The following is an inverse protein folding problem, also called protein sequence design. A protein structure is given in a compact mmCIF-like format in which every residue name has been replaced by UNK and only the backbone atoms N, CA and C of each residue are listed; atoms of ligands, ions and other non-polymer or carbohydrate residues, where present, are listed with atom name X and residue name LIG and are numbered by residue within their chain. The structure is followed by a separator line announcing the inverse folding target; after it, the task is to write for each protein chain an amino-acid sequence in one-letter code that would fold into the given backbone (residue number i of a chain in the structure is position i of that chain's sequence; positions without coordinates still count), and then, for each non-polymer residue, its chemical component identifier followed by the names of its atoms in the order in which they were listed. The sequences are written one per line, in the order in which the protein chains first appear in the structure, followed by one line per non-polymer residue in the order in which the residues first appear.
data_IF_249594418410
#
_entry.id   IF_249594418410
#
_cell.length_a   1.000
_cell.length_b   1.000
_cell.length_c   1.000
_cell.angle_alpha   90.00
_cell.angle_beta   90.00
_cell.angle_gamma   90.00
#
_symmetry.space_group_name_H-M   'P 1'
#
loop_
_entity.id
_entity.type
_entity.pdbx_description
1 polymer ?
#
# COMPACT_ATOMS: atom_id res chain seq x y z
N UNK A 1 32.51 -80.63 -40.22
CA UNK A 1 30.81 -80.25 -40.13
C UNK A 1 30.34 -79.59 -39.27
N UNK A 2 29.69 -78.24 -39.49
CA UNK A 2 28.54 -77.51 -38.52
C UNK A 2 29.76 -76.71 -37.18
N UNK A 3 29.20 -75.74 -36.75
CA UNK A 3 28.17 -74.36 -37.71
C UNK A 3 29.36 -73.25 -37.54
N UNK A 4 29.44 -72.66 -37.93
CA UNK A 4 29.71 -70.71 -37.61
C UNK A 4 28.81 -70.25 -37.29
N UNK A 5 28.66 -69.44 -36.15
CA UNK A 5 27.74 -69.17 -35.04
C UNK A 5 28.03 -67.55 -34.76
N UNK A 6 27.77 -66.32 -35.89
CA UNK A 6 27.76 -65.16 -35.59
C UNK A 6 27.01 -64.34 -34.17
N UNK A 7 27.62 -63.82 -33.24
CA UNK A 7 26.46 -63.36 -32.37
C UNK A 7 26.46 -61.92 -33.39
N UNK A 8 25.46 -61.80 -33.09
CA UNK A 8 24.81 -60.56 -33.97
C UNK A 8 24.53 -59.68 -32.61
N UNK A 9 25.53 -58.59 -32.20
CA UNK A 9 25.16 -57.86 -30.90
C UNK A 9 23.95 -56.53 -31.77
N UNK A 10 22.64 -56.67 -31.39
CA UNK A 10 21.69 -55.86 -31.74
C UNK A 10 21.32 -54.85 -30.57
N UNK A 11 22.13 -53.40 -31.30
CA UNK A 11 21.89 -52.19 -30.38
C UNK A 11 20.20 -51.69 -30.34
N UNK A 12 19.64 -51.87 -29.36
CA UNK A 12 18.44 -51.27 -29.24
C UNK A 12 18.69 -50.32 -28.63
N UNK A 13 18.46 -48.90 -29.91
CA UNK A 13 18.00 -47.41 -29.78
C UNK A 13 17.10 -47.45 -28.99
N UNK A 14 16.73 -47.30 -27.84
CA UNK A 14 15.98 -46.40 -26.65
C UNK A 14 15.81 -45.06 -27.25
N UNK A 15 14.81 -45.05 -28.08
CA UNK A 15 14.42 -43.18 -28.16
C UNK A 15 13.25 -43.06 -27.59
N UNK A 16 14.21 -42.43 -26.22
CA UNK A 16 13.44 -41.63 -25.40
C UNK A 16 12.50 -40.73 -25.44
N UNK A 17 11.22 -40.81 -25.87
CA UNK A 17 10.44 -39.79 -26.14
C UNK A 17 10.66 -38.74 -25.07
N UNK A 18 11.24 -37.97 -25.01
CA UNK A 18 10.88 -36.78 -23.93
C UNK A 18 9.84 -36.06 -23.72
N UNK A 19 8.24 -37.19 -23.34
CA UNK A 19 7.51 -35.69 -23.10
C UNK A 19 8.39 -34.70 -22.13
N UNK A 20 8.86 -33.43 -22.73
CA UNK A 20 8.61 -32.13 -21.68
C UNK A 20 7.40 -32.33 -21.42
N UNK A 21 7.14 -31.89 -20.75
CA UNK A 21 5.46 -31.25 -19.87
C UNK A 21 6.11 -29.66 -20.36
N UNK A 22 5.09 -29.58 -21.48
CA UNK A 22 4.72 -28.09 -21.28
C UNK A 22 4.33 -27.51 -19.94
N UNK A 23 5.16 -26.84 -19.27
CA UNK A 23 4.67 -25.83 -18.37
C UNK A 23 4.08 -24.67 -19.31
N UNK A 24 2.46 -24.96 -19.44
CA UNK A 24 1.48 -24.67 -19.76
C UNK A 24 1.96 -22.52 -19.20
N UNK A 25 2.28 -21.84 -19.59
CA UNK A 25 2.42 -20.67 -19.28
C UNK A 25 0.94 -19.94 -18.74
N UNK A 26 0.36 -19.51 -18.08
CA UNK A 26 -0.28 -19.32 -17.37
C UNK A 26 -0.92 -18.24 -18.80
N UNK A 27 -1.99 -18.27 -19.64
CA UNK A 27 -2.85 -17.61 -20.39
C UNK A 27 -3.62 -16.21 -19.52
N UNK A 28 -2.74 -15.44 -19.89
CA UNK A 28 -2.97 -13.90 -18.90
C UNK A 28 -4.38 -13.15 -19.48
N UNK A 29 -5.84 -14.44 -19.44
CA UNK A 29 -6.67 -13.90 -19.58
C UNK A 29 -7.95 -14.32 -18.63
N UNK A 30 -7.43 -14.21 -17.81
CA UNK A 30 -8.56 -14.48 -16.96
C UNK A 30 -9.50 -13.09 -16.56
N UNK A 31 -10.77 -12.81 -16.98
CA UNK A 31 -11.87 -11.54 -17.12
C UNK A 31 -11.75 -11.35 -15.87
N UNK A 32 -11.37 -10.04 -15.63
CA UNK A 32 -11.28 -9.18 -14.10
C UNK A 32 -12.85 -9.18 -13.44
N UNK A 33 -13.21 -9.62 -12.35
CA UNK A 33 -14.19 -9.25 -12.09
C UNK A 33 -14.89 -7.47 -11.87
N UNK A 34 -15.91 -7.19 -11.47
CA UNK A 34 -16.49 -5.64 -11.22
C UNK A 34 -16.46 -5.27 -12.86
N UNK A 35 -16.38 -3.78 -12.42
CA UNK A 35 -16.35 -2.97 -13.58
C UNK A 35 -15.69 -1.93 -13.95
N UNK A 36 -13.99 -2.84 -13.39
CA UNK A 36 -13.29 -1.79 -14.05
C UNK A 36 -12.72 -0.98 -13.12
N UNK A 37 -12.43 0.93 -13.80
CA UNK A 37 -12.68 1.57 -13.00
C UNK A 37 -14.08 2.39 -12.85
N UNK A 38 -14.57 1.72 -13.30
CA UNK A 38 -16.37 2.06 -12.80
C UNK A 38 -16.89 1.74 -11.93
N UNK A 39 -16.12 0.74 -11.08
CA UNK A 39 -16.84 -0.14 -9.82
C UNK A 39 -16.83 1.17 -8.48
N UNK A 40 -15.79 2.10 -9.02
CA UNK A 40 -15.81 2.87 -7.38
C UNK A 40 -15.29 4.58 -7.89
N UNK A 41 -15.43 5.43 -7.59
CA UNK A 41 -14.79 6.91 -7.48
C UNK A 41 -13.98 6.83 -5.98
N UNK A 42 -12.26 6.97 -6.28
CA UNK A 42 -11.46 6.92 -5.51
C UNK A 42 -10.27 7.95 -6.20
N UNK A 43 -9.42 7.93 -5.19
CA UNK A 43 -7.97 8.54 -4.95
C UNK A 43 -7.10 7.32 -5.39
N UNK A 44 -6.12 7.29 -6.34
CA UNK A 44 -5.51 6.84 -6.55
C UNK A 44 -3.94 7.26 -6.27
N UNK A 45 -2.79 6.52 -5.61
CA UNK A 45 -1.45 7.10 -5.90
C UNK A 45 -0.82 5.96 -5.50
N UNK A 46 0.85 5.37 -6.29
CA UNK A 46 1.83 4.84 -6.18
C UNK A 46 2.73 5.24 -6.11
N UNK A 47 3.54 4.20 -5.05
CA UNK A 47 5.38 4.28 -5.02
C UNK A 47 6.12 4.33 -6.65
N UNK A 48 6.27 5.10 -7.41
CA UNK A 48 6.64 4.76 -8.85
C UNK A 48 7.42 6.11 -9.51
N UNK A 49 8.30 6.00 -10.49
CA UNK A 49 8.87 6.60 -11.72
C UNK A 49 8.44 7.50 -12.00
N UNK A 50 6.73 7.54 -12.12
CA UNK A 50 6.40 8.81 -11.94
C UNK A 50 5.49 9.10 -10.29
N UNK A 51 5.65 10.28 -9.86
CA UNK A 51 5.17 10.52 -9.11
C UNK A 51 3.23 11.76 -9.40
N UNK A 52 2.67 10.82 -9.48
CA UNK A 52 1.03 10.97 -10.15
C UNK A 52 0.09 10.24 -8.94
N UNK A 53 -1.05 11.59 -8.69
CA UNK A 53 -1.90 11.26 -8.67
C UNK A 53 -3.21 10.86 -9.24
N UNK A 54 -3.91 10.47 -9.32
CA UNK A 54 -5.43 10.30 -10.21
C UNK A 54 -6.95 10.25 -8.95
N UNK A 55 -7.52 11.26 -9.56
CA UNK A 55 -9.03 11.11 -9.10
C UNK A 55 -9.90 10.30 -9.95
N UNK A 56 -9.86 9.38 -9.69
CA UNK A 56 -11.08 8.49 -11.18
C UNK A 56 -12.48 8.64 -10.29
N UNK A 57 -13.34 9.00 -11.40
CA UNK A 57 -14.86 9.36 -10.97
C UNK A 57 -15.61 8.46 -12.31
N UNK A 58 -16.59 7.87 -11.75
CA UNK A 58 -17.43 7.42 -12.63
C UNK A 58 -16.56 6.26 -14.04
N UNK A 59 -16.04 5.98 -13.53
CA UNK A 59 -14.86 5.13 -14.44
C UNK A 59 -13.79 5.39 -15.21
N UNK A 60 -13.49 7.13 -15.01
CA UNK A 60 -12.81 7.84 -15.77
C UNK A 60 -11.96 8.72 -14.51
N UNK A 61 -10.72 8.93 -15.52
CA UNK A 61 -9.80 10.34 -14.79
C UNK A 61 -10.50 11.04 -14.92
N UNK A 62 -11.17 12.00 -14.01
CA UNK A 62 -11.91 12.86 -13.54
C UNK A 62 -10.34 14.22 -13.49
N UNK A 63 -9.49 13.91 -12.72
CA UNK A 63 -8.38 15.09 -12.49
C UNK A 63 -6.88 13.89 -12.27
N UNK A 64 -6.42 14.66 -12.45
CA UNK A 64 -4.96 14.41 -11.67
C UNK A 64 -3.81 15.59 -11.24
N UNK A 65 -2.58 15.16 -10.93
CA UNK A 65 -1.50 15.71 -10.36
C UNK A 65 -0.39 14.85 -10.76
N UNK A 66 0.92 15.81 -10.83
CA UNK A 66 1.56 15.06 -11.48
C UNK A 66 2.85 16.20 -10.68
N UNK A 67 4.24 15.28 -10.71
CA UNK A 67 5.23 16.25 -10.46
C UNK A 67 6.39 15.85 -11.04
N UNK A 68 6.86 16.04 -11.79
CA UNK A 68 7.87 15.45 -12.71
C UNK A 68 9.53 15.52 -12.52
N UNK A 69 9.24 17.45 -11.87
CA UNK A 69 10.49 17.90 -11.39
C UNK A 69 10.85 17.07 -9.92
N UNK A 70 10.03 16.78 -9.33
CA UNK A 70 9.53 15.83 -7.79
C UNK A 70 10.74 14.86 -7.32
N UNK A 71 11.62 14.31 -6.70
CA UNK A 71 11.82 13.50 -6.21
C UNK A 71 11.11 11.99 -5.28
N UNK A 72 11.60 11.24 -5.09
CA UNK A 72 11.08 10.03 -4.05
C UNK A 72 10.02 9.76 -4.89
N UNK A 73 9.19 8.94 -3.65
CA UNK A 73 7.94 8.14 -4.40
C UNK A 73 6.73 8.65 -3.27
N UNK A 74 5.47 8.42 -3.71
CA UNK A 74 4.33 8.90 -3.03
C UNK A 74 4.14 7.74 -2.64
N UNK A 75 4.12 8.07 -1.26
CA UNK A 75 3.51 6.59 -0.67
C UNK A 75 2.27 6.98 0.47
N UNK A 76 1.65 7.86 0.71
CA UNK A 76 0.28 8.26 1.14
C UNK A 76 -0.56 9.56 0.35
N UNK A 77 -1.90 9.45 0.71
CA UNK A 77 -2.47 10.54 -0.34
C UNK A 77 -4.00 10.56 0.73
N UNK A 78 -4.39 11.73 0.46
CA UNK A 78 -5.72 12.25 1.78
C UNK A 78 -6.38 13.30 0.52
N UNK A 79 -7.38 12.94 0.08
CA UNK A 79 -8.44 14.13 -0.46
C UNK A 79 -9.22 14.60 0.84
N UNK A 80 -8.96 16.16 1.06
CA UNK A 80 -9.77 15.87 1.44
C UNK A 80 -11.13 16.92 1.29
N UNK A 81 -12.40 17.17 2.44
CA UNK A 81 -13.63 17.39 1.70
C UNK A 81 -14.18 18.66 1.57
N UNK A 82 -13.07 19.59 1.15
CA UNK A 82 -12.61 20.96 0.40
C UNK A 82 -12.20 20.82 -0.56
N UNK A 83 -11.89 19.27 -1.53
CA UNK A 83 -11.41 19.12 -2.50
C UNK A 83 -9.39 19.18 -2.75
N UNK A 84 -8.67 19.60 -1.45
CA UNK A 84 -7.47 19.87 -1.02
C UNK A 84 -6.99 18.23 -1.14
N UNK A 85 -5.59 18.28 -1.75
CA UNK A 85 -5.10 16.66 -1.61
C UNK A 85 -3.91 17.12 -1.03
N UNK A 86 -3.71 16.96 0.26
CA UNK A 86 -2.85 16.02 1.46
C UNK A 86 -1.69 15.18 0.41
N UNK A 87 -0.46 14.74 0.36
CA UNK A 87 0.75 13.84 -0.08
C UNK A 87 1.73 13.75 1.05
N UNK A 88 1.60 12.41 1.08
CA UNK A 88 3.11 12.14 1.64
C UNK A 88 4.18 12.02 0.61
N UNK A 89 5.04 12.22 0.09
CA UNK A 89 6.26 11.62 -0.47
C UNK A 89 7.64 11.54 0.15
N UNK A 90 8.57 10.32 -0.09
CA UNK A 90 9.05 10.55 0.15
C UNK A 90 10.56 11.52 1.07
N UNK A 91 10.37 12.77 0.43
CA UNK A 91 11.45 13.35 0.50
C UNK A 91 10.36 14.76 1.53
N UNK A 92 9.19 14.77 1.55
CA UNK A 92 8.34 15.78 2.41
C UNK A 92 6.84 15.36 2.42
N UNK A 93 5.85 16.23 2.27
CA UNK A 93 4.50 16.60 2.68
C UNK A 93 4.13 17.95 2.01
N UNK A 94 2.92 17.45 0.89
CA UNK A 94 2.53 18.78 0.70
C UNK A 94 1.03 19.00 0.37
N UNK A 95 0.26 19.93 0.99
CA UNK A 95 -1.06 20.13 0.65
C UNK A 95 -1.14 20.51 -0.68
N UNK A 96 -1.98 20.30 -1.69
CA UNK A 96 -1.61 21.08 -2.67
C UNK A 96 -3.75 21.38 -3.03
N UNK A 97 -3.87 22.58 -3.89
CA UNK A 97 -5.54 23.26 -4.27
C UNK A 97 -5.59 22.31 -5.57
N UNK A 98 -7.15 21.95 -5.47
CA UNK A 98 -7.52 21.51 -6.80
C UNK A 98 -7.04 22.19 -7.98
N UNK A 99 -6.35 23.67 -8.27
CA UNK A 99 -6.34 24.20 -9.18
C UNK A 99 -4.44 23.92 -9.22
N UNK A 100 -3.65 22.47 -8.60
CA UNK A 100 -2.92 22.26 -8.34
C UNK A 100 -1.59 23.39 -7.80
N UNK A 101 -2.27 24.36 -6.91
CA UNK A 101 -1.27 24.89 -6.35
C UNK A 101 -0.73 24.13 -4.75
N UNK A 102 -0.13 24.84 -4.71
CA UNK A 102 1.14 24.28 -3.21
C UNK A 102 0.43 25.23 -2.41
N UNK A 103 -0.56 24.82 -1.14
CA UNK A 103 -0.16 25.68 -0.44
C UNK A 103 0.46 25.77 1.10
N UNK A 104 1.00 24.80 1.09
CA UNK A 104 1.95 24.26 2.29
C UNK A 104 2.57 23.39 1.72
N UNK A 105 3.70 23.14 2.19
CA UNK A 105 5.11 21.73 2.04
C UNK A 105 5.71 21.70 3.53
N UNK A 106 6.33 20.91 3.44
CA UNK A 106 7.16 20.19 4.55
C UNK A 106 8.41 19.47 3.44
N UNK A 107 9.91 20.09 4.10
CA UNK A 107 11.17 18.82 3.81
C UNK A 107 11.67 18.97 4.67
N UNK A 108 11.84 17.38 4.81
CA UNK A 108 12.51 17.00 6.06
C UNK A 108 14.21 17.43 5.23
N UNK A 109 15.08 17.33 6.86
CA UNK A 109 16.77 16.79 6.01
C UNK A 109 17.37 16.09 5.26
N UNK A 110 17.93 16.66 4.81
CA UNK A 110 19.01 15.67 3.52
C UNK A 110 19.14 14.33 4.41
N UNK A 111 18.23 13.15 4.12
CA UNK A 111 18.67 11.32 4.49
C UNK A 111 17.84 11.07 5.43
N UNK A 112 16.97 11.86 5.64
CA UNK A 112 15.48 11.93 6.44
C UNK A 112 14.63 11.38 5.41
N UNK A 113 13.44 10.63 5.62
CA UNK A 113 12.67 10.34 4.84
C UNK A 113 11.04 10.39 5.51
N UNK A 114 9.96 10.91 4.25
CA UNK A 114 8.41 10.35 5.52
C UNK A 114 7.78 9.70 4.45
N UNK A 115 6.72 8.91 5.04
CA UNK A 115 6.04 7.98 3.63
C UNK A 115 4.59 8.18 4.07
N UNK A 116 3.92 8.83 5.21
CA UNK A 116 2.29 8.60 6.02
C UNK A 116 2.55 10.24 6.37
N UNK A 117 0.72 10.56 6.04
CA UNK A 117 1.02 12.36 6.76
C UNK A 117 -0.87 12.22 6.56
N UNK A 118 -1.33 12.42 7.98
CA UNK A 118 -2.94 12.60 8.38
C UNK A 118 -3.38 13.93 8.46
N UNK A 119 -3.97 14.62 7.90
CA UNK A 119 -4.70 15.92 8.21
C UNK A 119 -5.57 15.71 9.69
N UNK A 120 -5.72 16.41 10.02
CA UNK A 120 -5.95 16.78 11.65
C UNK A 120 -6.82 18.01 11.28
N UNK A 121 -8.73 18.06 11.65
CA UNK A 121 -9.34 19.25 11.04
C UNK A 121 -8.37 20.18 9.92
N UNK A 122 -8.90 21.27 10.40
CA UNK A 122 -8.77 22.18 8.46
C UNK A 122 -6.72 23.08 9.05
N UNK A 123 -6.72 22.63 9.88
CA UNK A 123 -5.43 23.20 10.41
C UNK A 123 -4.08 22.69 10.77
N UNK A 124 -4.39 21.54 10.75
CA UNK A 124 -3.11 20.65 11.64
C UNK A 124 -2.79 18.98 10.42
N UNK A 125 -1.48 18.85 10.33
CA UNK A 125 -1.29 17.49 10.00
C UNK A 125 -0.25 17.03 10.98
N UNK A 126 -0.62 15.81 10.73
CA UNK A 126 0.15 14.75 11.78
C UNK A 126 0.83 13.83 10.46
N UNK A 127 2.33 14.25 10.62
CA UNK A 127 3.67 13.50 10.12
C UNK A 127 4.32 12.54 10.35
N UNK A 128 4.92 11.46 10.13
CA UNK A 128 6.42 10.67 10.69
C UNK A 128 7.28 10.78 9.83
N UNK A 129 8.61 11.47 10.52
CA UNK A 129 9.90 11.99 9.83
C UNK A 129 10.48 10.37 10.08
N UNK A 130 10.94 9.74 9.31
CA UNK A 130 11.74 8.51 9.62
C UNK A 130 13.19 9.41 9.35
N UNK A 131 14.35 9.20 10.35
CA UNK A 131 15.70 9.63 10.31
C UNK A 131 17.00 9.14 11.24
N UNK A 132 18.01 9.50 11.32
CA UNK A 132 18.74 9.51 12.08
C UNK A 132 19.55 10.88 12.93
N UNK A 133 19.74 10.64 14.56
CA UNK A 133 19.08 9.47 15.33
C UNK A 133 18.08 9.10 15.15
N UNK A 134 16.82 9.56 14.93
CA UNK A 134 15.45 9.50 15.39
C UNK A 134 14.68 9.38 14.86
N UNK A 135 13.21 8.96 14.29
CA UNK A 135 12.35 8.87 13.49
C UNK A 135 11.34 9.76 14.49
N UNK A 136 10.81 10.81 14.39
CA UNK A 136 10.03 11.95 14.78
C UNK A 136 8.65 12.14 14.56
N UNK A 137 7.44 11.48 15.09
CA UNK A 137 6.06 12.31 15.13
C UNK A 137 6.11 13.63 15.17
N UNK A 138 5.17 14.20 14.13
CA UNK A 138 4.88 15.48 14.46
C UNK A 138 3.92 16.11 13.85
N UNK A 139 3.24 17.34 14.94
CA UNK A 139 1.78 17.53 14.31
C UNK A 139 2.51 19.13 14.36
N UNK A 140 2.30 19.98 13.37
CA UNK A 140 2.25 20.93 12.65
C UNK A 140 0.96 21.58 12.26
N UNK A 141 0.75 22.74 13.27
CA UNK A 141 -0.32 23.16 12.48
C UNK A 141 -0.11 24.34 10.82
N UNK A 142 -0.60 23.95 10.10
CA UNK A 142 -0.16 24.32 8.63
C UNK A 142 -0.89 25.87 8.75
N UNK A 143 -1.47 26.32 9.39
CA UNK A 143 -1.96 28.16 9.62
C UNK A 143 -0.51 29.03 10.10
N UNK A 144 -0.16 28.20 10.89
CA UNK A 144 0.94 29.37 11.78
C UNK A 144 2.01 28.90 11.40
N UNK A 145 2.39 27.55 10.70
CA UNK A 145 3.76 27.12 10.70
C UNK A 145 4.06 26.72 11.50
N UNK A 146 4.03 26.61 12.98
CA UNK A 146 4.15 25.87 14.20
C UNK A 146 3.95 24.41 14.14
N UNK A 147 5.57 23.04 14.72
CA UNK A 147 5.42 22.41 15.30
C UNK A 147 4.95 22.56 16.74
N UNK A 148 3.73 21.81 16.71
CA UNK A 148 2.86 22.02 18.21
C UNK A 148 2.96 20.65 19.23
N UNK A 149 3.20 19.54 18.17
CA UNK A 149 3.76 18.10 19.16
C UNK A 149 5.30 17.29 18.20
N UNK A 150 5.79 17.31 18.88
CA UNK A 150 7.00 16.33 18.62
C UNK A 150 7.34 15.42 19.23
N UNK A 151 7.15 13.96 19.15
CA UNK A 151 7.87 12.82 19.64
C UNK A 151 8.68 11.84 18.69
N UNK A 152 10.34 11.67 19.66
CA UNK A 152 10.78 10.56 19.24
C UNK A 152 10.10 8.94 19.36
N UNK A 153 10.16 8.46 17.87
CA UNK A 153 9.35 6.91 18.08
C UNK A 153 10.60 6.19 18.20
N UNK A 154 10.36 4.92 18.30
CA UNK A 154 11.46 3.87 18.65
C UNK A 154 11.78 3.21 16.91
N UNK A 155 12.67 3.11 16.94
CA UNK A 155 13.36 2.68 15.31
C UNK A 155 14.34 1.18 15.82
N UNK A 156 14.64 0.23 15.33
CA UNK A 156 15.76 -0.90 15.55
C UNK A 156 16.37 -0.23 14.70
N UNK A 157 16.97 0.52 13.85
CA UNK A 157 17.86 0.81 13.24
C UNK A 157 18.03 2.33 12.18
N UNK A 158 18.56 2.96 13.23
CA UNK A 158 18.51 4.66 12.64
C UNK A 158 18.75 5.00 11.71
N UNK A 159 20.40 4.08 11.13
CA UNK A 159 20.74 4.54 10.24
C UNK A 159 19.90 3.53 9.22
N UNK A 160 19.11 3.04 8.96
CA UNK A 160 18.07 2.83 7.70
C UNK A 160 17.00 3.01 7.68
N UNK A 161 17.08 4.37 7.70
CA UNK A 161 16.07 5.47 7.62
C UNK A 161 14.86 4.90 6.49
N UNK A 162 14.95 4.39 5.17
CA UNK A 162 14.34 3.99 4.51
C UNK A 162 13.07 2.66 4.90
N UNK A 163 13.79 2.07 5.96
CA UNK A 163 12.90 0.99 6.71
C UNK A 163 12.48 0.93 7.61
N UNK A 164 11.99 2.37 8.37
CA UNK A 164 11.18 2.67 9.66
C UNK A 164 10.04 2.50 9.94
N UNK A 165 9.57 3.72 9.34
CA UNK A 165 8.21 3.71 8.98
C UNK A 165 7.88 3.75 8.08
N UNK A 166 6.15 3.24 7.56
CA UNK A 166 5.16 3.25 6.63
C UNK A 166 3.90 4.09 7.22
N UNK A 167 2.83 3.42 6.70
CA UNK A 167 1.59 3.89 7.48
C UNK A 167 1.19 4.10 8.22
N UNK A 168 0.43 5.31 8.53
CA UNK A 168 -0.22 5.95 10.00
C UNK A 168 -1.85 5.82 10.24
N UNK A 169 -2.59 6.03 11.14
CA UNK A 169 -3.76 5.97 11.04
C UNK A 169 -4.22 6.47 12.35
N UNK A 170 -5.05 7.83 12.55
CA UNK A 170 -5.84 8.14 13.43
C UNK A 170 -7.15 7.41 13.77
N UNK A 171 -6.86 7.03 15.43
CA UNK A 171 -8.22 6.14 15.72
C UNK A 171 -9.58 7.15 15.77
N UNK A 172 -11.10 6.66 15.96
CA UNK A 172 -11.86 7.34 16.50
C UNK A 172 -11.32 7.88 17.81
N UNK A 173 -11.11 7.08 18.87
CA UNK A 173 -10.17 7.99 19.93
C UNK A 173 -9.14 8.78 19.97
N UNK A 174 -8.87 9.10 19.30
CA UNK A 174 -7.57 10.29 18.64
C UNK A 174 -6.73 9.55 19.30
N UNK A 175 -5.91 8.22 19.60
CA UNK A 175 -4.84 7.61 19.01
C UNK A 175 -4.66 6.94 17.76
N UNK A 176 -2.84 7.08 18.15
CA UNK A 176 -2.40 6.44 16.24
C UNK A 176 -2.02 5.25 16.12
N UNK A 177 -2.69 4.40 15.23
CA UNK A 177 -1.97 3.56 14.44
C UNK A 177 -0.95 3.40 13.66
N UNK A 178 0.54 2.96 14.14
CA UNK A 178 1.60 2.93 13.12
C UNK A 178 2.45 1.64 12.71
N UNK A 179 2.63 1.10 11.11
CA UNK A 179 3.49 0.36 11.02
C UNK A 179 5.04 0.41 11.30
N UNK A 180 5.63 0.05 11.94
CA UNK A 180 6.71 0.02 12.16
C UNK A 180 7.48 -1.48 11.83
N UNK A 181 8.09 -1.15 9.99
CA UNK A 181 8.75 -1.95 9.21
C UNK A 181 9.88 -2.35 9.62
N UNK A 182 10.95 -1.30 10.39
CA UNK A 182 11.86 -2.24 10.55
C UNK A 182 12.03 -3.10 12.34
N UNK A 183 11.27 -2.58 13.20
CA UNK A 183 10.82 -3.10 14.44
C UNK A 183 9.86 -4.62 14.32
N UNK A 184 9.32 -4.77 13.10
CA UNK A 184 8.33 -6.12 12.46
C UNK A 184 7.51 -6.00 13.54
N UNK A 185 6.36 -4.94 13.67
CA UNK A 185 5.66 -4.86 14.80
C UNK A 185 4.47 -3.66 14.40
N UNK A 186 3.25 -3.55 14.73
CA UNK A 186 2.00 -2.05 14.18
C UNK A 186 1.93 -2.11 16.63
N UNK A 187 2.19 -0.84 16.17
CA UNK A 187 2.02 -0.12 17.39
C UNK A 187 0.47 1.00 17.34
N UNK A 188 0.09 0.86 18.64
CA UNK A 188 -1.02 2.21 18.92
C UNK A 188 -0.49 3.21 19.95
N UNK A 189 -0.20 4.45 19.83
CA UNK A 189 0.43 5.39 20.83
C UNK A 189 -0.69 6.12 21.40
N UNK A 190 -0.96 6.89 22.05
CA UNK A 190 -1.49 7.75 22.64
C UNK A 190 -0.70 9.27 22.25
N UNK A 191 -1.51 10.70 22.76
CA UNK A 191 -0.93 11.96 21.89
C UNK A 191 0.59 11.80 22.74
N UNK A 192 1.17 11.48 24.37
CA UNK A 192 2.04 11.50 24.75
C UNK A 192 2.89 10.68 24.07
N UNK A 193 3.17 9.41 23.38
CA UNK A 193 3.84 8.32 22.83
C UNK A 193 3.72 7.20 23.53
N UNK A 194 3.13 7.53 24.51
CA UNK A 194 2.87 6.16 25.40
C UNK A 194 1.98 4.97 24.63
N UNK A 195 2.68 3.42 24.35
CA UNK A 195 2.43 2.74 23.50
C UNK A 195 0.96 1.96 24.16
N UNK A 196 -0.12 2.37 23.94
CA UNK A 196 -1.22 1.83 24.36
C UNK A 196 -1.49 0.21 24.02
N UNK A 197 -0.80 -0.32 22.81
CA UNK A 197 -1.09 -1.52 22.28
C UNK A 197 -0.19 -1.96 21.23
N UNK A 198 0.32 -3.61 20.96
CA UNK A 198 1.12 -3.78 19.79
C UNK A 198 0.85 -5.38 19.78
N UNK A 199 1.56 -5.42 18.58
CA UNK A 199 1.08 -6.72 17.22
C UNK A 199 2.14 -6.96 16.63
N UNK A 200 2.90 -8.08 16.81
CA UNK A 200 3.85 -8.65 16.05
C UNK A 200 3.11 -8.67 14.51
N UNK A 201 3.83 -8.10 13.17
CA UNK A 201 4.02 -8.15 11.90
C UNK A 201 5.33 -8.20 11.34
N UNK A 202 5.14 -8.91 10.00
CA UNK A 202 6.43 -8.94 9.37
C UNK A 202 6.71 -8.13 8.50
N UNK A 203 7.54 -7.02 8.77
CA UNK A 203 7.79 -5.74 7.75
C UNK A 203 6.55 -5.24 7.52
N UNK A 204 5.66 -4.83 8.44
CA UNK A 204 4.08 -4.46 7.77
C UNK A 204 4.76 -3.31 7.12
N UNK A 205 3.28 -2.55 6.20
CA UNK A 205 3.50 -1.75 5.46
C UNK A 205 2.11 -0.96 5.40
N UNK A 206 0.99 -1.30 5.94
CA UNK A 206 0.02 -0.99 6.24
C UNK A 206 -0.60 -1.32 7.40
N UNK A 207 -1.63 -0.08 8.01
CA UNK A 207 -2.23 -0.73 9.52
C UNK A 207 -3.01 0.20 9.40
N UNK A 208 -4.56 -0.01 9.68
CA UNK A 208 -5.97 0.60 9.70
C UNK A 208 -6.80 0.02 10.84
N UNK A 209 -7.19 1.45 11.72
CA UNK A 209 -8.30 0.84 12.36
C UNK A 209 -9.67 0.34 11.60
N UNK A 210 -10.24 -0.22 12.46
CA UNK A 210 -11.72 -1.01 11.73
C UNK A 210 -12.95 0.00 13.08
N UNK A 211 -14.13 0.11 12.25
CA UNK A 211 -15.48 0.44 13.13
C UNK A 211 -15.51 -0.43 14.24
N UNK A 212 -15.39 -1.83 14.37
CA UNK A 212 -15.76 -2.64 15.15
C UNK A 212 -14.42 -2.78 16.19
N UNK A 213 -13.46 -1.53 15.88
CA UNK A 213 -11.87 -1.96 17.03
C UNK A 213 -11.13 -2.50 16.69
N UNK A 214 -11.44 -3.81 16.29
CA UNK A 214 -10.37 -4.69 15.65
C UNK A 214 -9.56 -3.91 14.30
N UNK A 215 -8.06 -4.10 14.80
CA UNK A 215 -7.12 -3.96 13.66
C UNK A 215 -6.92 -4.50 11.78
N UNK A 216 -6.82 -4.12 10.79
CA UNK A 216 -6.81 -4.43 9.81
C UNK A 216 -4.69 -4.14 9.92
N UNK A 217 -4.22 -5.37 9.25
CA UNK A 217 -2.42 -5.26 9.26
C UNK A 217 -2.37 -5.95 7.67
N UNK A 218 -1.34 -5.20 6.99
CA UNK A 218 -0.81 -6.00 5.47
C UNK A 218 0.70 -5.23 5.61
N UNK A 219 1.42 -6.94 5.98
CA UNK A 219 2.54 -6.75 5.79
C UNK A 219 3.11 -8.29 4.85
N UNK A 220 4.28 -8.44 5.18
CA UNK A 220 5.20 -9.83 4.62
C UNK A 220 4.17 -11.00 4.00
N UNK A 221 3.49 -11.40 5.16
CA UNK A 221 2.88 -12.70 5.61
C UNK A 221 1.19 -12.56 4.75
N UNK A 222 0.68 -11.48 4.53
CA UNK A 222 -0.56 -11.24 4.05
C UNK A 222 -1.22 -10.06 4.26
N UNK A 223 -2.15 -10.32 4.62
CA UNK A 223 -3.52 -8.80 5.51
C UNK A 223 -3.79 -9.91 6.44
N UNK A 224 -4.82 -9.00 7.85
CA UNK A 224 -4.94 -9.72 8.91
C UNK A 224 -5.88 -8.86 9.76
N UNK A 225 -6.93 -9.61 9.84
CA UNK A 225 -7.72 -8.33 10.67
C UNK A 225 -7.44 -9.32 12.16
N UNK A 226 -7.26 -8.33 13.06
CA UNK A 226 -7.08 -8.54 14.61
C UNK A 226 -7.73 -8.27 15.54
N UNK A 227 -8.12 -8.70 16.66
CA UNK A 227 -8.62 -8.63 17.64
C UNK A 227 -7.63 -7.69 18.21
N UNK A 228 -8.06 -6.51 19.27
CA UNK A 228 -7.12 -6.29 20.41
C UNK A 228 -7.05 -6.69 21.32
N UNK A 229 -7.06 -7.83 21.58
CA UNK A 229 -6.61 -9.67 22.33
C UNK A 229 -5.49 -10.14 21.46
N UNK A 230 -4.96 -9.62 20.43
CA UNK A 230 -4.35 -10.20 19.66
C UNK A 230 -5.28 -11.66 18.56
N UNK A 231 -6.25 -11.70 18.85
CA UNK A 231 -6.61 -13.45 17.84
C UNK A 231 -7.26 -12.35 16.56
N UNK A 232 -6.70 -13.51 15.60
CA UNK A 232 -6.63 -13.38 14.22
C UNK A 232 -7.92 -13.73 13.52
N UNK A 233 -9.23 -12.93 13.23
CA UNK A 233 -10.56 -13.34 13.37
C UNK A 233 -10.33 -13.63 11.62
N UNK A 234 -9.42 -12.75 10.95
CA UNK A 234 -9.72 -12.78 9.22
C UNK A 234 -8.10 -12.69 8.54
N UNK A 235 -8.02 -13.18 8.05
CA UNK A 235 -7.14 -13.24 6.91
C UNK A 235 -6.72 -13.72 5.68
N UNK A 236 -6.13 -12.89 4.83
CA UNK A 236 -6.15 -13.21 3.41
C UNK A 236 -4.53 -13.56 2.58
N UNK A 237 -4.27 -14.36 2.46
CA UNK A 237 -2.93 -14.72 1.48
C UNK A 237 -3.26 -14.72 -0.24
N UNK A 238 -1.79 -14.01 -1.04
CA UNK A 238 -2.05 -14.74 -2.24
C UNK A 238 -2.42 -15.95 -3.54
N UNK A 239 -2.16 -16.68 -1.93
CA UNK A 239 -2.11 -18.38 -2.26
C UNK A 239 -3.81 -18.64 -2.12
N UNK A 240 -4.56 -17.73 -1.27
CA UNK A 240 -6.02 -17.80 -1.76
C UNK A 240 -6.91 -17.74 -3.08
N UNK A 241 -6.42 -16.91 -4.09
CA UNK A 241 -6.73 -16.93 -5.44
C UNK A 241 -5.76 -16.39 -6.49
N UNK A 242 -5.08 -17.95 -6.61
CA UNK A 242 -3.68 -18.30 -7.09
C UNK A 242 -3.98 -17.93 -8.81
N UNK A 243 -5.29 -17.22 -9.29
CA UNK A 243 -5.07 -17.08 -10.77
C UNK A 243 -4.99 -15.40 -10.50
N UNK A 244 -4.41 -14.90 -9.58
CA UNK A 244 -4.16 -13.53 -9.46
C UNK A 244 -2.96 -13.32 -9.45
N UNK A 245 -1.88 -12.24 -9.88
CA UNK A 245 -0.34 -12.51 -10.01
C UNK A 245 -0.26 -10.87 -8.65
N UNK A 246 0.58 -11.41 -7.40
CA UNK A 246 0.63 -10.01 -6.91
C UNK A 246 2.42 -10.25 -6.33
N UNK A 247 2.25 -9.26 -6.31
CA UNK A 247 4.24 -8.67 -5.67
C UNK A 247 4.36 -8.18 -4.48
N UNK A 248 3.61 -7.40 -3.83
CA UNK A 248 3.53 -7.00 -2.89
C UNK A 248 2.61 -6.09 -2.11
N UNK A 249 1.84 -6.74 -1.11
CA UNK A 249 0.70 -5.97 -0.33
C UNK A 249 1.49 -4.91 0.23
N UNK A 250 1.13 -3.71 0.38
CA UNK A 250 0.96 -2.63 0.86
C UNK A 250 -0.03 -1.97 1.70
N UNK A 251 -0.96 -1.93 1.69
CA UNK A 251 -2.47 -1.18 2.63
C UNK A 251 -3.53 -1.98 1.94
N UNK A 252 -4.57 -2.63 2.82
CA UNK A 252 -5.80 -3.24 2.65
C UNK A 252 -7.02 -2.00 3.62
N UNK A 253 -8.22 -2.09 2.69
CA UNK A 253 -9.48 -1.41 3.59
C UNK A 253 -10.74 -2.03 3.74
N UNK A 254 -11.20 -2.01 4.63
CA UNK A 254 -12.87 -2.30 4.61
C UNK A 254 -13.93 -1.36 4.25
N UNK A 255 -14.22 -1.98 3.35
CA UNK A 255 -15.20 -1.17 2.76
C UNK A 255 -16.75 -1.25 3.86
N UNK A 256 -18.11 -0.06 4.09
CA UNK A 256 -18.88 -0.30 4.26
C UNK A 256 -19.39 -1.59 4.15
N UNK A 257 -19.51 -2.38 2.57
CA UNK A 257 -20.44 -3.37 2.55
C UNK A 257 -19.98 -4.64 3.56
N UNK A 258 -18.70 -4.72 4.12
CA UNK A 258 -18.08 -5.80 4.58
C UNK A 258 -17.08 -6.44 3.85
N UNK A 259 -16.75 -5.50 2.23
CA UNK A 259 -15.57 -6.31 1.80
C UNK A 259 -14.41 -5.69 2.16
N UNK A 260 -12.85 -6.28 1.57
CA UNK A 260 -11.71 -5.72 1.80
C UNK A 260 -11.31 -5.91 0.79
N UNK A 261 -10.99 -4.69 0.44
CA UNK A 261 -9.86 -3.99 -0.58
C UNK A 261 -8.37 -4.19 -0.46
N UNK A 262 -7.83 -4.84 -0.96
CA UNK A 262 -6.73 -5.21 -0.87
C UNK A 262 -5.40 -4.40 -2.23
N UNK A 263 -4.12 -3.93 -2.41
CA UNK A 263 -3.68 -3.26 -3.02
C UNK A 263 -2.90 -4.39 -3.25
N UNK A 264 -2.04 -4.13 -4.52
CA UNK A 264 -0.48 -4.85 -4.92
C UNK A 264 0.41 -4.03 -5.85
N UNK A 265 1.65 -3.27 -4.80
CA UNK A 265 2.17 -2.95 -5.19
C UNK A 265 3.63 -3.39 -6.37
N UNK A 266 3.92 -2.76 -7.53
CA UNK A 266 5.30 -3.40 -8.27
C UNK A 266 6.47 -2.24 -8.20
N UNK A 267 7.12 -3.41 -7.79
CA UNK A 267 9.06 -2.13 -8.01
C UNK A 267 9.08 -2.11 -9.36
N UNK A 268 9.18 -0.34 -9.76
CA UNK A 268 9.72 -0.31 -10.82
C UNK A 268 10.99 -0.22 -10.94
N UNK A 269 11.80 -0.29 -10.01
CA UNK A 269 13.48 0.01 -9.68
C UNK A 269 13.87 -1.61 -9.82
N UNK A 270 12.79 -2.75 -9.91
CA UNK A 270 13.29 -4.08 -9.91
C UNK A 270 13.73 -4.35 -11.37
N UNK A 271 14.91 -5.10 -11.08
CA UNK A 271 14.97 -5.75 -12.69
C UNK A 271 14.38 -6.95 -13.56
N UNK A 272 12.83 -7.12 -12.67
CA UNK A 272 11.86 -8.15 -12.94
C UNK A 272 10.42 -7.50 -13.22
N UNK A 273 10.51 -5.98 -13.01
CA UNK A 273 9.44 -5.25 -13.58
C UNK A 273 8.77 -5.51 -14.74
N UNK A 274 9.43 -6.01 -15.82
CA UNK A 274 9.34 -6.10 -17.47
C UNK A 274 8.30 -7.01 -17.27
N UNK A 275 8.87 -8.25 -16.45
CA UNK A 275 8.39 -9.67 -15.97
C UNK A 275 6.45 -9.80 -15.29
N UNK A 276 6.70 -8.76 -14.32
CA UNK A 276 5.89 -8.59 -13.20
C UNK A 276 4.91 -7.56 -13.49
N UNK A 277 5.54 -6.28 -13.89
CA UNK A 277 4.43 -5.11 -13.68
C UNK A 277 3.25 -5.11 -14.34
N UNK A 278 3.70 -4.98 -16.09
CA UNK A 278 1.61 -4.58 -16.22
C UNK A 278 1.40 -6.10 -16.29
N UNK A 279 1.21 -7.08 -15.99
CA UNK A 279 0.70 -8.23 -15.79
C UNK A 279 0.14 -8.67 -14.41
N UNK A 280 0.79 -7.62 -13.23
CA UNK A 280 -0.39 -7.79 -12.07
C UNK A 280 -1.42 -7.23 -11.87
N UNK A 281 -1.87 -7.40 -10.91
CA UNK A 281 -3.27 -6.73 -10.57
C UNK A 281 -2.66 -5.34 -9.85
N UNK A 282 -3.37 -4.54 -9.62
CA UNK A 282 -3.39 -3.06 -8.74
C UNK A 282 -3.74 -3.11 -7.03
N UNK A 283 -5.29 -4.17 -7.38
CA UNK A 283 -5.66 -4.18 -6.05
C UNK A 283 -6.72 -5.43 -6.34
N UNK A 284 -7.50 -5.78 -5.63
CA UNK A 284 -8.97 -6.79 -5.66
C UNK A 284 -9.56 -6.13 -4.49
N UNK A 285 -10.79 -6.26 -4.74
CA UNK A 285 -11.93 -6.34 -3.45
C UNK A 285 -12.28 -7.99 -3.54
N UNK A 286 -12.48 -8.59 -1.99
CA UNK A 286 -12.96 -9.59 -1.59
C UNK A 286 -13.76 -9.31 -0.65
N UNK A 287 -14.87 -10.54 -0.81
CA UNK A 287 -15.98 -10.42 -0.01
C UNK A 287 -15.22 -10.93 1.33
N UNK A 288 -15.76 -11.37 2.90
CA UNK A 288 -15.77 -11.76 4.23
C UNK A 288 -15.39 -13.04 3.96
N UNK A 289 -15.90 -13.91 2.69
CA UNK A 289 -15.62 -15.48 2.09
C UNK A 289 -14.64 -15.74 1.11
N UNK A 290 -13.87 -15.04 0.92
CA UNK A 290 -12.60 -14.52 -0.04
C UNK A 290 -13.00 -14.37 -1.74
N UNK A 291 -13.94 -14.56 -1.92
CA UNK A 291 -14.64 -14.23 -2.74
C UNK A 291 -14.04 -13.07 -4.35
N UNK A 292 -13.41 -12.69 -5.00
CA UNK A 292 -12.92 -11.65 -5.68
C UNK A 292 -14.50 -11.24 -6.42
N UNK A 293 -14.57 -9.72 -6.05
CA UNK A 293 -15.45 -9.19 -6.72
C UNK A 293 -15.56 -7.75 -7.16
N UNK A 294 -14.01 -7.31 -7.35
CA UNK A 294 -13.58 -6.65 -8.42
C UNK A 294 -12.00 -6.72 -8.52
N UNK A 295 -11.34 -6.56 -9.77
CA UNK A 295 -9.74 -6.47 -9.60
C UNK A 295 -9.68 -5.32 -10.63
N UNK A 296 -8.63 -4.62 -10.08
CA UNK A 296 -8.27 -3.29 -10.93
C UNK A 296 -6.86 -3.75 -11.90
N UNK A 297 -6.61 -3.59 -13.14
CA UNK A 297 -5.80 -3.87 -13.64
C UNK A 297 -5.49 -2.61 -14.85
N UNK A 298 -5.21 -1.62 -14.26
CA UNK A 298 -4.59 -0.59 -15.46
C UNK A 298 -3.26 -0.11 -15.82
N UNK A 299 -2.72 -0.95 -16.48
CA UNK A 299 -0.98 -0.95 -16.95
C UNK A 299 -0.85 0.15 -18.43
N UNK A 300 -2.20 -0.05 -19.32
CA UNK A 300 -2.24 0.87 -20.31
C UNK A 300 -2.49 2.16 -20.64
N UNK A 301 -2.56 2.79 -21.68
CA UNK A 301 -2.92 4.23 -21.85
C UNK A 301 -4.49 3.54 -22.61
N UNK A 302 -5.33 4.52 -22.13
CA UNK A 302 -5.00 6.00 -22.05
C UNK A 302 -5.36 6.22 -20.15
N UNK A 303 -5.58 4.99 -19.40
CA UNK A 303 -5.45 5.44 -18.01
C UNK A 303 -4.13 5.56 -17.48
N UNK A 304 -3.59 4.14 -17.55
CA UNK A 304 -2.20 3.74 -16.75
C UNK A 304 -1.91 4.17 -15.41
N UNK A 305 -1.94 4.05 -14.56
CA UNK A 305 -2.17 4.23 -13.30
C UNK A 305 -0.96 4.27 -12.77
N UNK A 306 0.11 3.34 -13.19
CA UNK A 306 0.85 2.62 -12.79
C UNK A 306 0.90 1.95 -11.32
N UNK A 307 2.05 1.77 -11.10
CA UNK A 307 2.33 1.09 -9.01
C UNK A 307 0.65 1.19 -8.73
N UNK A 308 0.22 0.32 -7.13
CA UNK A 308 -0.41 1.08 -6.67
C UNK A 308 0.32 0.86 -4.75
N UNK A 309 -0.03 2.02 -4.47
CA UNK A 309 -0.15 1.94 -2.77
C UNK A 309 -0.95 2.62 -2.18
N UNK A 310 -1.21 3.78 -2.44
CA UNK A 310 -2.61 4.07 -1.16
C UNK A 310 -3.50 4.51 -2.57
N UNK A 311 -5.05 3.92 -1.76
CA UNK A 311 -6.16 4.19 -2.35
C UNK A 311 -6.94 4.69 -1.56
N UNK A 312 -7.88 6.23 -1.68
CA UNK A 312 -8.97 6.16 -0.85
C UNK A 312 -10.14 6.14 -1.68
N UNK A 313 -10.95 5.34 -1.20
CA UNK A 313 -12.22 5.44 -1.81
C UNK A 313 -13.37 6.70 -1.28
N UNK A 314 -13.97 6.85 -2.39
CA UNK A 314 -14.84 8.39 -2.34
C UNK A 314 -16.56 7.89 -3.03
N UNK A 315 -16.52 6.84 -2.66
CA UNK A 315 -18.14 6.30 -3.16
C UNK A 315 -19.06 6.64 -1.97
N UNK A 316 -18.50 7.30 -0.66
CA UNK A 316 -18.93 7.16 0.71
C UNK A 316 -18.35 9.11 1.10
N UNK A 317 -19.81 9.37 1.46
CA UNK A 317 -19.08 10.63 2.06
C UNK A 317 -17.97 10.50 3.33
N UNK A 318 -16.88 11.24 3.14
CA UNK A 318 -16.40 11.12 4.23
C UNK A 318 -15.32 12.57 4.42
N UNK A 319 -15.18 12.91 5.10
CA UNK A 319 -14.19 13.80 5.58
C UNK A 319 -12.98 13.24 6.55
N UNK A 320 -12.00 12.88 5.75
CA UNK A 320 -11.18 12.24 6.47
C UNK A 320 -9.85 12.86 7.61
N UNK A 321 -10.44 14.41 7.35
CA UNK A 321 -9.74 15.21 8.20
C UNK A 321 -10.49 15.59 9.25
N UNK A 322 -11.83 14.83 9.92
CA UNK A 322 -12.46 14.68 10.96
C UNK A 322 -12.34 13.65 11.85
N UNK A 323 -11.08 13.84 12.54
CA UNK A 323 -10.29 13.63 13.37
C UNK A 323 -10.08 13.82 14.20
N UNK A 324 -9.20 13.77 15.36
CA UNK A 324 -7.94 14.11 16.46
C UNK A 324 -6.88 13.12 16.97
N UNK A 325 -5.96 14.13 17.27
CA UNK A 325 -4.72 13.53 18.18
C UNK A 325 -5.43 14.11 19.40
N UNK A 326 -5.19 13.48 21.01
CA UNK A 326 -5.62 13.90 22.21
C UNK A 326 -6.46 15.18 21.83
N UNK A 327 -5.88 16.46 22.11
CA UNK A 327 -6.59 17.77 22.10
C UNK A 327 -6.48 18.34 20.50
N UNK A 328 -5.34 17.74 19.77
CA UNK A 328 -5.96 18.47 18.18
C UNK A 328 -6.89 17.88 17.58
N UNK A 329 -7.71 19.18 16.65
CA UNK A 329 -8.89 18.74 16.39
C UNK A 329 -8.82 20.09 15.29
#
# INVERSE_FOLDING_TARGET
MFLSRSLSVIFVVLCAYGMQAQVSTPSSSVALPGKGLASHDFLYAGESHDRKVFLVRHGKIDWSYDDPQGKGEISDAVLLSNGNLLIAHQYGVKLISPEKKILWSYDPPAGHEVHTAVPIGTSHVLYIENGDPSALLRVVNIVTGAIEKELTLAVKHPVRVHTQFRHARLTPEGTLLVAHMDLNKVVEYDVDGNELWSFPATSPWGVSPLENGNVLITDRVGVREVTRRGDTVWSFTPAEVPEYHFTSLQQAWRLPNGNTVINNWVNEWSKNYAANGPHSIQAIEITPEKKVVWALREWDPPTSLGPSTTIQFLDQPSAPEAVHFGDFR
#
